data_IF_639147419074
#
_entry.id   IF_639147419074
#
_cell.length_a   1.000
_cell.length_b   1.000
_cell.length_c   1.000
_cell.angle_alpha   90.00
_cell.angle_beta   90.00
_cell.angle_gamma   90.00
#
_symmetry.space_group_name_H-M   'P 1'
#
loop_
_entity.id
_entity.type
_entity.pdbx_description
1 polymer ?
#
# COMPACT_ATOMS: atom_id res chain seq x y z
N UNK A 1 7.96 2.16 -8.04
CA UNK A 1 7.99 3.58 -9.23
C UNK A 1 7.99 3.88 -10.22
N UNK A 2 8.13 3.09 -11.81
CA UNK A 2 7.88 3.14 -12.56
C UNK A 2 6.01 3.30 -13.10
N UNK A 3 5.95 2.20 -12.77
CA UNK A 3 4.02 1.85 -12.72
C UNK A 3 3.24 2.42 -12.06
N UNK A 4 3.75 3.16 -10.99
CA UNK A 4 2.88 4.45 -10.31
C UNK A 4 3.21 5.46 -10.55
N UNK A 5 3.77 6.26 -11.06
CA UNK A 5 4.21 7.55 -12.16
C UNK A 5 3.09 7.14 -13.24
N UNK A 6 3.38 6.26 -14.20
CA UNK A 6 2.35 6.37 -15.59
C UNK A 6 1.14 5.97 -14.68
N UNK A 7 0.67 5.12 -13.88
CA UNK A 7 -0.89 4.89 -13.66
C UNK A 7 -1.55 6.34 -12.79
N UNK A 8 -0.88 7.18 -12.35
CA UNK A 8 -1.25 8.12 -11.64
C UNK A 8 -1.63 9.36 -13.11
N UNK A 9 -0.23 9.98 -13.76
CA UNK A 9 -0.19 10.19 -14.58
C UNK A 9 -1.57 10.40 -16.20
N UNK A 10 -2.03 9.00 -15.94
CA UNK A 10 -2.64 8.64 -16.94
C UNK A 10 -4.15 8.70 -16.59
N UNK A 11 -4.41 8.58 -14.98
CA UNK A 11 -5.45 8.91 -14.27
C UNK A 11 -5.98 10.06 -14.47
N UNK A 12 -4.98 11.55 -14.33
CA UNK A 12 -4.76 12.52 -14.10
C UNK A 12 -5.47 13.17 -15.45
N UNK A 13 -4.97 12.51 -16.37
CA UNK A 13 -4.88 13.24 -17.85
C UNK A 13 -6.18 12.76 -18.06
N UNK A 14 -6.98 11.56 -18.02
CA UNK A 14 -8.25 11.28 -18.32
C UNK A 14 -9.18 11.77 -17.59
N UNK A 15 -9.12 12.37 -15.93
CA UNK A 15 -10.22 12.81 -15.72
C UNK A 15 -9.98 14.21 -15.69
N UNK A 16 -8.91 14.90 -16.86
CA UNK A 16 -8.94 16.42 -16.35
C UNK A 16 -9.27 16.82 -18.57
N UNK A 17 -9.31 15.40 -19.05
CA UNK A 17 -10.22 15.92 -20.39
C UNK A 17 -11.80 15.51 -20.34
N UNK A 18 -12.11 14.71 -19.31
CA UNK A 18 -13.68 13.99 -18.84
C UNK A 18 -14.29 15.42 -17.78
N UNK A 19 -13.37 15.87 -17.31
CA UNK A 19 -14.13 16.86 -16.58
C UNK A 19 -14.21 16.00 -15.33
N UNK A 20 -13.74 15.22 -14.91
CA UNK A 20 -14.53 14.31 -13.55
C UNK A 20 -13.13 14.32 -12.62
N UNK A 21 -13.60 14.28 -11.20
CA UNK A 21 -12.80 14.09 -10.45
C UNK A 21 -11.86 12.91 -10.69
N UNK A 22 -10.30 12.73 -10.03
CA UNK A 22 -9.74 11.63 -9.81
C UNK A 22 -9.30 11.48 -8.13
N UNK A 23 -9.98 9.95 -8.12
CA UNK A 23 -10.20 9.49 -6.70
C UNK A 23 -7.98 8.49 -6.25
N UNK A 24 -7.42 8.87 -5.36
CA UNK A 24 -6.34 8.53 -5.41
C UNK A 24 -6.78 6.97 -4.12
N UNK A 25 -6.59 5.82 -3.95
CA UNK A 25 -6.83 4.67 -3.61
C UNK A 25 -5.36 3.94 -3.73
N UNK A 26 -4.83 4.01 -2.12
CA UNK A 26 -3.28 2.92 -2.16
C UNK A 26 -3.45 1.40 -1.98
N UNK A 27 -2.57 0.87 -2.76
CA UNK A 27 -2.51 -0.42 -2.96
C UNK A 27 -2.51 -1.48 -1.59
N UNK A 28 -1.64 -0.06 -0.13
CA UNK A 28 -2.02 -1.64 0.84
C UNK A 28 -3.56 -1.41 1.25
N UNK A 29 -4.14 0.46 1.38
CA UNK A 29 -5.70 0.60 1.57
C UNK A 29 -6.10 -1.29 1.00
N UNK A 30 -6.35 -0.98 -0.48
CA UNK A 30 -7.05 -1.87 -0.84
C UNK A 30 -6.40 -3.44 -1.00
N UNK A 31 -5.49 -3.57 -0.44
CA UNK A 31 -5.01 -5.20 -0.12
C UNK A 31 -6.01 -5.33 1.28
N UNK A 32 -5.77 -4.24 1.97
CA UNK A 32 -7.00 -4.44 3.41
C UNK A 32 -8.05 -4.74 3.27
N UNK A 33 -8.56 -3.82 2.33
CA UNK A 33 -9.95 -4.18 1.94
C UNK A 33 -10.68 -5.56 1.49
N UNK A 34 -9.51 -6.36 0.42
CA UNK A 34 -10.07 -7.65 0.23
C UNK A 34 -9.90 -8.55 1.16
N UNK A 35 -8.55 -8.29 1.78
CA UNK A 35 -8.95 -8.91 3.15
C UNK A 35 -10.00 -9.01 3.83
N UNK A 36 -10.42 -8.09 3.80
CA UNK A 36 -11.65 -7.84 5.20
C UNK A 36 -12.96 -8.69 3.93
N UNK A 37 -12.81 -8.34 2.92
CA UNK A 37 -13.76 -9.14 1.99
C UNK A 37 -13.52 -10.57 1.93
N UNK A 38 -12.69 -11.23 1.93
CA UNK A 38 -12.15 -12.60 1.95
C UNK A 38 -12.17 -13.29 3.31
N UNK A 39 -11.84 -12.87 4.05
CA UNK A 39 -11.89 -13.25 5.56
C UNK A 39 -13.60 -13.03 5.87
N UNK A 40 -14.22 -12.32 5.41
CA UNK A 40 -15.71 -12.34 5.70
C UNK A 40 -16.31 -13.48 6.16
N UNK A 41 -16.69 -14.39 7.13
CA UNK A 41 -17.29 -15.79 7.43
C UNK A 41 -19.22 -15.10 6.90
N UNK A 42 -19.73 -16.25 7.12
CA UNK A 42 -21.48 -15.99 6.96
C UNK A 42 -21.97 -15.30 7.98
N UNK A 43 -21.60 -15.66 9.07
CA UNK A 43 -22.11 -15.00 10.30
C UNK A 43 -21.59 -13.69 10.58
N UNK A 44 -20.83 -13.08 10.15
CA UNK A 44 -20.38 -11.73 10.26
C UNK A 44 -19.07 -11.79 10.93
N UNK A 45 -18.36 -13.09 11.66
CA UNK A 45 -16.47 -13.30 11.74
C UNK A 45 -15.75 -12.87 11.16
N UNK A 46 -14.92 -12.51 11.67
CA UNK A 46 -13.67 -12.43 10.52
C UNK A 46 -12.75 -11.56 11.43
N UNK A 47 -11.87 -11.23 11.06
CA UNK A 47 -10.47 -10.03 11.56
C UNK A 47 -11.37 -8.36 11.81
N UNK A 48 -11.20 -7.95 13.19
CA UNK A 48 -11.59 -6.68 13.25
C UNK A 48 -10.49 -5.95 12.90
N UNK A 49 -8.72 -6.16 12.40
CA UNK A 49 -8.03 -5.36 12.10
C UNK A 49 -7.08 -6.12 10.85
N UNK A 50 -6.55 -5.50 9.86
CA UNK A 50 -5.50 -6.12 9.00
C UNK A 50 -4.97 -5.59 8.77
N UNK A 51 -3.58 -5.59 9.01
CA UNK A 51 -1.88 -5.58 8.27
C UNK A 51 -2.18 -5.89 7.06
N UNK A 52 -1.80 -4.75 5.70
CA UNK A 52 -1.44 -4.80 4.48
C UNK A 52 -0.20 -4.62 4.38
N UNK A 53 0.91 -5.63 3.83
CA UNK A 53 1.96 -5.98 4.01
C UNK A 53 2.18 -6.26 2.86
N UNK A 54 3.27 -5.37 1.78
CA UNK A 54 4.00 -5.58 0.81
C UNK A 54 5.61 -5.50 0.72
N UNK A 55 5.80 -6.80 -0.09
CA UNK A 55 7.79 -6.80 0.41
C UNK A 55 8.16 -5.47 -0.94
N UNK A 56 8.91 -4.69 0.12
CA UNK A 56 9.21 -3.50 -0.57
C UNK A 56 11.14 -3.94 -1.44
N UNK A 57 11.40 -5.14 -0.82
CA UNK A 57 13.08 -5.38 -1.32
C UNK A 57 13.81 -4.97 0.10
N UNK A 58 14.99 -5.23 -0.18
CA UNK A 58 16.68 -5.00 0.72
C UNK A 58 15.83 -4.40 1.66
N UNK A 59 15.15 -5.91 2.29
CA UNK A 59 14.72 -6.07 4.09
C UNK A 59 13.89 -5.05 4.39
N UNK A 60 12.74 -4.28 3.72
CA UNK A 60 12.27 -3.36 3.94
C UNK A 60 10.71 -4.12 3.52
N UNK A 61 9.80 -4.02 4.44
CA UNK A 61 8.52 -4.13 3.86
C UNK A 61 7.48 -3.07 4.45
N UNK A 62 6.33 -2.60 2.72
CA UNK A 62 5.67 -1.22 3.32
C UNK A 62 4.46 -1.88 4.07
N UNK A 63 4.21 -1.67 5.15
CA UNK A 63 3.09 -1.93 6.29
C UNK A 63 1.93 -0.82 6.15
N UNK A 64 0.52 -1.20 6.69
CA UNK A 64 -0.14 -0.01 6.99
C UNK A 64 -1.48 -1.35 7.47
N UNK A 65 -2.01 -1.26 8.63
CA UNK A 65 -2.95 -1.43 9.72
C UNK A 65 -4.35 -0.74 8.98
N UNK A 66 -5.44 -1.56 9.16
CA UNK A 66 -6.63 -0.54 9.09
C UNK A 66 -7.42 -1.59 9.77
N UNK A 67 -8.69 -1.19 10.17
CA UNK A 67 -9.73 -1.77 10.63
C UNK A 67 -11.05 -1.93 9.60
N UNK A 68 -11.85 -2.50 10.03
CA UNK A 68 -13.11 -2.54 9.31
C UNK A 68 -13.73 -1.56 8.49
N UNK A 69 -13.63 -0.38 9.01
CA UNK A 69 -14.23 1.40 9.21
C UNK A 69 -13.75 1.75 7.49
N UNK A 70 -12.62 1.00 7.38
CA UNK A 70 -11.36 1.83 6.89
C UNK A 70 -10.30 2.78 7.43
N UNK A 71 -10.29 2.94 8.77
CA UNK A 71 -9.55 3.33 9.44
C UNK A 71 -8.25 2.91 9.58
N UNK A 72 -7.24 3.75 9.74
CA UNK A 72 -5.79 3.50 10.00
C UNK A 72 -5.26 3.29 11.02
N UNK A 73 -5.00 2.18 12.03
CA UNK A 73 -4.42 2.01 13.21
C UNK A 73 -2.75 2.30 13.44
N UNK A 74 -2.38 2.51 11.66
CA UNK A 74 -1.31 2.18 11.70
C UNK A 74 -0.62 3.09 10.27
N UNK A 75 -0.41 4.18 10.32
CA UNK A 75 -0.27 4.71 8.75
C UNK A 75 1.17 4.15 7.96
N UNK A 76 0.85 4.30 6.38
CA UNK A 76 1.62 3.85 5.64
C UNK A 76 3.00 4.19 5.87
N UNK A 77 3.87 3.12 6.16
CA UNK A 77 5.47 3.00 6.74
C UNK A 77 6.20 2.03 5.64
N UNK A 78 7.44 2.27 5.96
CA UNK A 78 8.64 1.28 5.39
C UNK A 78 8.95 0.91 6.64
N UNK A 79 8.94 -0.46 7.28
CA UNK A 79 9.45 -1.18 8.62
C UNK A 79 9.95 -2.43 8.10
N UNK A 80 10.99 -2.99 9.20
CA UNK A 80 11.93 -4.25 8.68
C UNK A 80 10.75 -5.13 9.11
N UNK A 81 11.52 -6.28 8.75
CA UNK A 81 10.33 -7.93 8.65
C UNK A 81 10.36 -8.12 10.27
N UNK A 82 11.00 -8.25 11.35
CA UNK A 82 10.73 -8.18 12.79
C UNK A 82 9.36 -7.12 12.93
N UNK A 83 9.93 -5.92 12.60
CA UNK A 83 9.02 -4.93 13.01
C UNK A 83 7.55 -5.25 12.60
N UNK A 84 7.58 -5.85 11.54
CA UNK A 84 6.17 -5.88 10.80
C UNK A 84 5.48 -7.31 11.55
N UNK A 85 6.27 -8.56 12.26
CA UNK A 85 6.37 -9.15 13.21
C UNK A 85 5.24 -8.67 14.31
N UNK A 86 6.42 -7.87 14.76
CA UNK A 86 5.95 -7.49 16.33
C UNK A 86 4.46 -6.48 16.24
N UNK A 87 4.56 -5.65 14.90
CA UNK A 87 3.49 -4.91 15.20
C UNK A 87 1.75 -5.61 14.75
N UNK A 88 1.75 -6.88 13.94
CA UNK A 88 0.95 -7.66 13.27
C UNK A 88 0.41 -8.25 14.81
N UNK A 89 1.56 -8.60 15.73
CA UNK A 89 1.18 -9.40 17.05
C UNK A 89 0.59 -8.36 17.75
N UNK A 90 0.53 -7.00 18.24
CA UNK A 90 0.61 -6.17 19.05
C UNK A 90 -0.93 -5.82 18.66
N UNK A 91 -1.34 -5.63 17.41
CA UNK A 91 -2.37 -4.96 17.21
C UNK A 91 -3.67 -6.26 16.90
N UNK A 92 -3.08 -7.65 16.84
CA UNK A 92 -3.91 -8.94 16.73
C UNK A 92 -4.45 -8.64 15.11
N UNK A 93 -3.25 -8.31 14.53
CA UNK A 93 -4.14 -8.01 12.54
C UNK A 93 -3.99 -8.98 11.89
N UNK A 94 -4.75 -9.32 11.32
CA UNK A 94 -4.96 -10.57 10.25
C UNK A 94 -3.91 -10.19 9.12
N UNK A 95 -2.97 -11.21 8.68
CA UNK A 95 -1.59 -10.59 7.15
C UNK A 95 -2.73 -10.68 6.23
N UNK A 96 -1.71 -9.64 5.34
CA UNK A 96 -2.59 -9.31 3.77
C UNK A 96 -1.41 -9.01 2.94
N UNK A 97 -1.24 -9.69 1.55
CA UNK A 97 -0.33 -8.75 0.90
C UNK A 97 1.06 -9.82 0.78
N UNK A 98 1.77 -9.22 -0.35
CA UNK A 98 2.78 -10.10 -0.89
C UNK A 98 3.67 -10.49 0.26
N UNK A 99 3.87 -10.23 1.25
CA UNK A 99 4.93 -10.14 2.46
C UNK A 99 4.53 -10.82 3.42
N UNK A 100 3.17 -11.54 3.60
CA UNK A 100 2.15 -12.26 4.27
C UNK A 100 3.69 -13.83 4.36
N UNK A 101 3.87 -13.93 3.55
CA UNK A 101 4.99 -15.41 3.71
C UNK A 101 6.02 -15.38 4.30
N UNK A 102 6.74 -13.94 4.31
CA UNK A 102 8.07 -13.80 5.14
C UNK A 102 7.60 -13.26 6.72
N UNK A 103 5.96 -12.77 6.94
CA UNK A 103 6.11 -12.20 8.25
C UNK A 103 5.60 -13.70 9.09
N UNK A 104 4.04 -14.07 8.42
CA UNK A 104 3.45 -15.33 9.03
C UNK A 104 4.57 -16.20 10.48
N UNK A 105 6.10 -17.06 9.37
CA UNK A 105 6.53 -17.34 9.88
C UNK A 105 7.13 -17.08 11.74
N UNK A 106 7.25 -15.58 11.91
CA UNK A 106 7.40 -15.02 13.22
C UNK A 106 6.33 -15.27 14.06
N UNK A 107 5.19 -15.25 13.90
CA UNK A 107 4.26 -15.15 14.46
C UNK A 107 3.18 -16.30 15.03
N UNK A 108 4.19 -17.40 14.84
CA UNK A 108 3.18 -18.29 15.94
C UNK A 108 2.14 -19.31 15.06
N UNK A 109 1.49 -20.12 15.77
CA UNK A 109 0.29 -20.77 15.35
C UNK A 109 -1.17 -19.88 15.29
N UNK A 110 -1.68 -19.70 14.23
CA UNK A 110 -3.18 -19.20 14.87
C UNK A 110 -3.79 -17.83 14.07
N UNK A 111 -2.01 -17.16 13.52
CA UNK A 111 -2.39 -16.08 12.76
C UNK A 111 -3.23 -16.10 11.75
N UNK A 112 -4.54 -15.19 11.36
CA UNK A 112 -5.30 -14.99 10.38
C UNK A 112 -4.43 -14.82 8.87
N UNK A 113 -5.10 -15.20 8.29
CA UNK A 113 -4.05 -14.96 6.81
C UNK A 113 -5.31 -14.42 5.72
N UNK A 114 -5.43 -13.69 5.71
CA UNK A 114 -6.57 -12.76 4.96
C UNK A 114 -6.32 -13.00 3.67
N UNK A 115 -5.23 -12.80 3.00
CA UNK A 115 -5.57 -12.23 1.40
C UNK A 115 -3.83 -12.61 1.12
N UNK A 116 -3.75 -13.40 0.47
CA UNK A 116 -2.01 -13.46 -0.56
C UNK A 116 -2.33 -12.86 -2.00
N UNK A 117 -1.64 -11.49 -2.12
CA UNK A 117 -1.29 -11.10 -3.84
C UNK A 117 -0.16 -9.71 -3.20
N UNK A 118 -0.13 -9.70 -4.90
CA UNK A 118 1.15 -8.34 -4.49
C UNK A 118 -0.02 -6.71 -4.88
N UNK A 119 -1.41 -7.41 -5.73
CA UNK A 119 -2.36 -6.27 -5.55
C UNK A 119 -3.74 -6.70 -4.97
N UNK A 120 -4.81 -5.66 -4.74
CA UNK A 120 -6.49 -6.36 -4.99
C UNK A 120 -6.99 -6.01 -6.41
N UNK A 121 -8.06 -7.14 -6.29
CA UNK A 121 -8.99 -6.75 -7.59
C UNK A 121 -9.25 -5.32 -8.08
N UNK A 122 -9.20 -5.03 -9.37
CA UNK A 122 -9.69 -4.05 -9.68
C UNK A 122 -10.93 -3.19 -9.30
N UNK A 123 -12.19 -4.28 -9.26
CA UNK A 123 -13.16 -3.71 -8.32
C UNK A 123 -13.14 -3.42 -7.16
N UNK A 124 -12.37 -3.83 -6.43
CA UNK A 124 -12.17 -3.02 -4.71
C UNK A 124 -11.27 -1.72 -4.61
N UNK A 125 -10.39 -1.24 -5.63
CA UNK A 125 -9.96 -0.15 -5.84
C UNK A 125 -11.27 0.54 -6.08
N UNK A 126 -11.99 0.07 -7.59
CA UNK A 126 -13.46 1.13 -8.11
C UNK A 126 -14.31 1.40 -6.81
N UNK A 127 -14.38 0.34 -5.69
CA UNK A 127 -15.45 0.32 -4.77
C UNK A 127 -14.70 1.54 -3.61
N UNK A 128 -13.58 1.48 -3.29
CA UNK A 128 -12.83 2.15 -2.32
C UNK A 128 -12.89 3.42 -2.87
N UNK A 129 -12.67 3.91 -4.00
CA UNK A 129 -12.85 5.26 -4.96
C UNK A 129 -14.44 5.53 -5.52
N UNK A 130 -15.15 4.73 -5.12
CA UNK A 130 -17.10 5.14 -5.25
C UNK A 130 -17.01 6.05 -3.20
N UNK A 131 -16.67 5.37 -2.50
CA UNK A 131 -17.16 5.71 -1.02
C UNK A 131 -16.44 6.77 -0.96
N UNK A 132 -15.59 7.21 -1.29
CA UNK A 132 -14.86 8.72 -1.11
C UNK A 132 -14.74 9.72 -1.88
N UNK A 133 -15.07 11.09 -1.11
CA UNK A 133 -15.77 12.15 -1.52
C UNK A 133 -14.10 12.51 -2.40
N UNK A 134 -14.32 13.21 -3.47
CA UNK A 134 -13.73 14.18 -4.13
C UNK A 134 -12.58 14.87 -3.26
N UNK A 135 -11.17 14.63 -3.36
CA UNK A 135 -10.57 15.26 -2.53
C UNK A 135 -9.41 16.09 -3.12
N UNK A 136 -8.03 15.83 -3.10
CA UNK A 136 -7.16 16.76 -3.79
C UNK A 136 -6.55 15.53 -4.90
N UNK A 137 -5.81 16.44 -6.28
CA UNK A 137 -5.48 15.23 -7.37
C UNK A 137 -4.88 14.26 -6.87
N UNK A 138 -4.50 12.90 -7.48
CA UNK A 138 -3.77 11.99 -6.59
C UNK A 138 -2.50 11.65 -7.32
N UNK A 139 -1.58 12.01 -5.89
CA UNK A 139 -0.16 11.93 -6.24
C UNK A 139 0.32 10.49 -5.59
N UNK A 140 1.83 9.91 -6.20
CA UNK A 140 2.31 8.78 -6.13
C UNK A 140 2.80 8.88 -3.90
N UNK A 141 2.70 7.59 -3.63
CA UNK A 141 2.69 7.38 -2.17
C UNK A 141 4.13 6.37 -2.39
N UNK A 142 5.30 7.35 -1.89
CA UNK A 142 7.01 6.72 -1.73
C UNK A 142 6.84 6.39 -0.39
N UNK A 143 6.71 5.35 -0.08
CA UNK A 143 7.64 5.39 1.26
C UNK A 143 8.92 4.82 1.42
N UNK A 144 9.73 4.91 0.60
CA UNK A 144 11.46 5.12 0.41
C UNK A 144 11.81 6.21 -0.31
N UNK A 145 12.68 6.82 0.40
CA UNK A 145 13.26 7.96 -0.45
C UNK A 145 14.27 7.50 -1.72
N UNK A 146 14.44 7.58 -2.57
CA UNK A 146 14.80 8.03 -4.17
C UNK A 146 16.35 7.62 -3.86
N UNK A 147 17.03 6.50 -4.21
CA UNK A 147 18.55 6.16 -3.88
C UNK A 147 19.46 6.83 -5.32
N UNK A 148 18.65 7.71 -5.83
CA UNK A 148 19.42 8.74 -6.66
C UNK A 148 20.29 9.65 -6.29
N UNK A 149 21.71 9.20 -6.12
CA UNK A 149 22.53 10.38 -5.90
C UNK A 149 22.62 11.46 -6.72
N UNK A 150 22.54 12.66 -7.02
CA UNK A 150 23.08 13.47 -7.63
C UNK A 150 24.24 13.30 -8.57
N UNK A 151 24.09 13.51 -9.64
CA UNK A 151 25.43 13.29 -10.51
C UNK A 151 26.16 14.39 -9.93
N UNK A 152 27.12 14.28 -9.44
CA UNK A 152 28.02 15.34 -9.43
C UNK A 152 27.94 15.85 -10.73
N UNK A 153 27.95 17.41 -11.10
CA UNK A 153 27.96 17.89 -12.25
C UNK A 153 29.42 17.66 -13.04
N UNK A 154 29.37 17.32 -13.53
CA UNK A 154 30.81 17.11 -14.63
C UNK A 154 30.75 18.28 -15.51
N UNK A 155 31.29 19.70 -14.74
CA UNK A 155 31.14 20.79 -15.48
C UNK A 155 32.62 20.75 -16.27
N UNK A 156 31.91 21.06 -17.58
CA UNK A 156 33.42 21.52 -18.59
C UNK A 156 33.56 22.57 -18.14
N UNK A 157 34.78 22.84 -17.81
CA UNK A 157 35.41 24.12 -18.37
C UNK A 157 34.83 24.98 -19.30
N UNK A 158 34.05 26.01 -19.78
CA UNK A 158 34.49 26.91 -20.47
C UNK A 158 35.73 27.58 -21.18
N UNK A 159 35.66 27.45 -22.53
CA UNK A 159 37.16 27.60 -23.15
C UNK A 159 37.14 29.30 -23.29
N UNK A 160 37.36 30.10 -22.07
CA UNK A 160 37.31 31.73 -22.53
C UNK A 160 37.74 31.63 -24.35
N UNK A 161 37.43 32.35 -25.35
CA UNK A 161 37.92 32.93 -26.67
C UNK A 161 38.21 34.34 -26.11
#
# INVERSE_FOLDING_TARGET
>A
FTGVRVAVSTARGLALALKIPAIGVTTLEAIAAQAFNVARQPDGAGPQQVMSAIDAGRDGIYAAIYNRAGSMSYPPSIVTLEEAARLASRESAALAGSAVRKIAPLLGEGELIGFEGATADIAVYARLAADKSPGERPRPLYLRAPDAKPQAGFVLPRRVQ
#
